data_IF_169283581195
#
_entry.id   IF_169283581195
#
_cell.length_a   1.000
_cell.length_b   1.000
_cell.length_c   1.000
_cell.angle_alpha   90.00
_cell.angle_beta   90.00
_cell.angle_gamma   90.00
#
_symmetry.space_group_name_H-M   'P 1'
#
loop_
_entity.id
_entity.type
_entity.pdbx_description
1 polymer ?
#
# COMPACT_ATOMS: atom_id res chain seq x y z
N UNK A 1 25.61 -9.45 -14.56
CA UNK A 1 25.74 -8.02 -13.40
C UNK A 1 24.57 -7.42 -13.74
N UNK A 2 23.59 -7.56 -12.86
CA UNK A 2 22.48 -6.81 -13.43
C UNK A 2 22.77 -5.06 -12.82
N UNK A 3 22.16 -4.76 -13.72
CA UNK A 3 22.13 -2.69 -14.19
C UNK A 3 21.63 -2.77 -13.06
N UNK A 4 21.98 -1.42 -12.08
CA UNK A 4 21.81 -0.27 -11.21
C UNK A 4 20.07 0.44 -12.22
N UNK A 5 19.35 -0.36 -10.89
CA UNK A 5 17.80 0.51 -11.24
C UNK A 5 18.23 2.30 -11.42
N UNK A 6 17.28 2.86 -12.33
CA UNK A 6 17.25 4.49 -12.13
C UNK A 6 16.31 4.79 -10.84
N UNK A 7 15.86 5.85 -10.69
CA UNK A 7 15.65 6.25 -9.56
C UNK A 7 13.85 6.37 -10.20
N UNK A 8 14.05 6.21 -11.97
CA UNK A 8 12.46 6.34 -12.22
C UNK A 8 11.62 5.10 -12.09
N UNK A 9 12.82 3.96 -12.40
CA UNK A 9 12.17 2.46 -12.08
C UNK A 9 12.04 2.53 -10.75
N UNK A 10 12.48 3.07 -9.59
CA UNK A 10 12.04 2.59 -8.59
C UNK A 10 10.71 3.56 -8.14
N UNK A 11 10.55 4.93 -8.83
CA UNK A 11 8.98 5.41 -8.99
C UNK A 11 8.18 4.29 -8.95
N UNK A 12 8.73 4.22 -10.69
CA UNK A 12 7.31 3.05 -11.52
C UNK A 12 7.39 1.71 -10.39
N UNK A 13 7.77 0.97 -9.43
CA UNK A 13 7.82 -0.23 -8.91
C UNK A 13 6.83 0.21 -8.11
N UNK A 14 7.08 1.59 -6.61
CA UNK A 14 6.48 2.01 -5.88
C UNK A 14 5.36 2.38 -6.32
N UNK A 15 4.95 2.52 -7.17
CA UNK A 15 3.15 2.77 -7.92
C UNK A 15 2.58 1.70 -8.21
N UNK A 16 3.65 1.10 -8.96
CA UNK A 16 2.77 -0.45 -9.31
C UNK A 16 2.22 -1.56 -8.42
N UNK A 17 3.52 -1.21 -7.04
CA UNK A 17 2.91 -1.77 -5.64
C UNK A 17 2.10 -1.35 -4.95
N UNK A 18 1.90 0.19 -4.96
CA UNK A 18 0.34 0.24 -4.27
C UNK A 18 -0.47 0.16 -4.85
N UNK A 19 -0.67 0.01 -6.28
CA UNK A 19 -1.56 -0.54 -7.19
C UNK A 19 -2.08 -1.27 -6.84
N UNK A 20 -1.43 -2.49 -6.90
CA UNK A 20 -1.12 -3.83 -6.54
C UNK A 20 -1.95 -3.79 -4.81
N UNK A 21 -1.50 -3.32 -3.75
CA UNK A 21 -1.79 -3.73 -2.66
C UNK A 21 -3.49 -2.38 -2.57
N UNK A 22 -3.89 -2.13 -3.44
CA UNK A 22 -5.24 -1.58 -3.37
C UNK A 22 -6.20 -2.49 -3.47
N UNK A 23 -5.93 -3.69 -4.81
CA UNK A 23 -6.50 -4.78 -5.29
C UNK A 23 -7.22 -5.91 -4.16
N UNK A 24 -6.73 -5.60 -2.90
CA UNK A 24 -7.12 -6.57 -1.84
C UNK A 24 -8.61 -5.90 -1.25
N UNK A 25 -9.81 -6.86 -0.96
CA UNK A 25 -11.30 -6.26 -0.92
C UNK A 25 -11.38 -6.46 0.46
N UNK A 26 -10.34 -7.18 1.30
CA UNK A 26 -10.53 -7.06 2.80
C UNK A 26 -9.40 -5.89 3.36
N UNK A 27 -9.93 -5.42 4.34
CA UNK A 27 -9.61 -3.81 5.30
C UNK A 27 -8.65 -4.42 5.69
N UNK A 28 -8.11 -5.68 6.24
CA UNK A 28 -6.90 -5.58 6.85
C UNK A 28 -5.27 -6.32 6.07
N UNK A 29 -5.37 -6.65 4.84
CA UNK A 29 -4.75 -6.72 3.95
C UNK A 29 -4.30 -5.51 2.86
N UNK A 30 -5.31 -4.92 3.15
CA UNK A 30 -5.06 -4.09 1.93
C UNK A 30 -4.32 -2.80 2.74
N UNK A 31 -5.00 -2.16 4.16
CA UNK A 31 -3.87 -1.57 4.98
C UNK A 31 -2.79 -2.18 5.52
N UNK A 32 -2.55 -2.81 5.73
CA UNK A 32 -1.18 -3.67 5.95
C UNK A 32 -0.65 -3.52 5.11
N UNK A 33 -0.89 -3.92 3.57
CA UNK A 33 0.17 -3.92 2.66
C UNK A 33 0.64 -2.52 2.05
N UNK A 34 -1.17 -1.74 2.18
CA UNK A 34 -0.62 -0.18 2.18
C UNK A 34 0.59 0.41 2.75
N UNK A 35 0.53 0.31 4.32
CA UNK A 35 1.16 0.73 4.89
C UNK A 35 2.80 0.43 4.88
N UNK A 36 3.06 -0.97 4.83
CA UNK A 36 3.96 -2.14 4.23
C UNK A 36 4.70 -1.30 2.64
N UNK A 37 4.23 -1.13 2.02
CA UNK A 37 5.11 -0.32 0.96
C UNK A 37 5.42 0.96 1.03
N UNK A 38 4.51 2.10 1.76
CA UNK A 38 4.99 2.80 1.95
C UNK A 38 6.31 2.74 2.81
N UNK A 39 6.33 2.83 3.80
CA UNK A 39 7.61 2.10 4.66
C UNK A 39 8.86 1.71 4.35
N UNK A 40 8.24 0.57 3.08
CA UNK A 40 9.63 -0.29 2.70
C UNK A 40 10.09 1.17 1.83
N UNK A 41 9.17 1.71 0.75
CA UNK A 41 9.96 2.35 -0.11
C UNK A 41 10.44 3.94 0.34
N UNK A 42 9.37 4.24 1.12
CA UNK A 42 9.85 5.46 2.23
C UNK A 42 11.75 6.40 1.98
N UNK A 43 12.53 5.31 2.69
CA UNK A 43 13.50 5.88 2.66
C UNK A 43 14.64 6.09 0.78
N UNK A 44 14.29 5.69 0.01
CA UNK A 44 14.08 5.56 -1.29
C UNK A 44 13.49 6.66 -2.24
N UNK A 45 12.35 7.43 -1.52
CA UNK A 45 11.73 8.08 -2.54
C UNK A 45 11.97 9.69 -1.67
N UNK A 46 12.58 9.84 -0.28
CA UNK A 46 12.60 11.04 0.41
C UNK A 46 13.57 11.98 -0.40
N UNK A 47 14.87 11.76 -1.12
CA UNK A 47 15.81 12.74 -1.92
C UNK A 47 16.55 11.58 -2.61
N UNK A 48 16.92 12.29 -4.08
CA UNK A 48 18.00 11.94 -5.03
C UNK A 48 18.95 11.18 -4.26
N UNK A 49 19.69 12.06 -3.09
CA UNK A 49 20.48 12.07 -2.88
C UNK A 49 20.80 10.67 -2.03
N UNK A 50 19.56 10.70 -0.93
CA UNK A 50 19.69 9.22 -0.72
C UNK A 50 19.95 8.02 -1.62
N UNK A 51 18.90 7.70 -2.61
CA UNK A 51 19.40 6.98 -3.90
C UNK A 51 20.97 7.05 -4.25
N UNK A 52 21.12 8.13 -4.15
CA UNK A 52 22.52 8.19 -4.69
C UNK A 52 23.79 7.61 -3.71
N UNK A 53 23.03 7.42 -2.66
CA UNK A 53 24.03 7.31 -1.17
C UNK A 53 23.84 5.89 -1.03
N UNK A 54 22.82 5.20 -1.41
CA UNK A 54 22.83 3.77 -1.31
C UNK A 54 23.93 2.90 -2.15
N UNK A 55 24.33 2.12 -1.71
CA UNK A 55 25.35 0.90 -2.08
C UNK A 55 24.44 0.05 -3.50
N UNK A 56 25.10 0.64 -4.83
CA UNK A 56 24.90 0.26 -6.33
C UNK A 56 23.87 -1.44 -5.73
N UNK A 57 24.87 -2.48 -4.89
CA UNK A 57 24.14 -3.90 -4.69
C UNK A 57 23.36 -3.51 -3.94
N UNK A 58 23.51 -2.98 -2.97
CA UNK A 58 22.19 -3.15 -2.45
C UNK A 58 20.63 -2.49 -2.81
N UNK A 59 20.50 -1.58 -3.79
CA UNK A 59 19.59 -0.76 -4.38
C UNK A 59 19.29 -2.15 -5.64
N UNK A 60 20.08 -2.56 -6.43
CA UNK A 60 20.26 -3.36 -7.41
C UNK A 60 19.53 -4.90 -6.53
N UNK A 61 19.82 -5.50 -5.08
CA UNK A 61 18.68 -6.28 -4.09
C UNK A 61 17.70 -5.95 -3.76
N UNK A 62 17.30 -4.74 -3.59
CA UNK A 62 16.47 -4.18 -3.17
C UNK A 62 15.31 -3.89 -4.36
N UNK A 63 15.47 -3.31 -5.40
CA UNK A 63 14.77 -3.85 -6.49
C UNK A 63 14.48 -4.60 -6.71
N UNK A 64 15.43 -6.08 -7.41
CA UNK A 64 15.10 -7.40 -7.24
C UNK A 64 13.82 -8.26 -6.33
N UNK A 65 14.40 -7.92 -4.99
CA UNK A 65 13.19 -8.28 -4.38
C UNK A 65 11.65 -7.75 -4.30
N UNK A 66 12.00 -6.45 -4.53
CA UNK A 66 10.29 -5.53 -4.65
C UNK A 66 9.85 -6.37 -5.82
N UNK A 67 10.34 -6.48 -6.93
CA UNK A 67 9.83 -6.90 -8.05
C UNK A 67 9.35 -8.24 -8.11
N UNK A 68 9.66 -8.75 -7.53
CA UNK A 68 9.52 -10.44 -7.09
C UNK A 68 8.61 -10.42 -5.95
N UNK A 69 8.53 -9.62 -5.09
CA UNK A 69 7.16 -9.23 -4.59
C UNK A 69 5.81 -8.66 -5.01
N UNK A 70 5.91 -7.78 -5.68
CA UNK A 70 4.75 -6.87 -6.69
C UNK A 70 4.33 -8.32 -7.74
N UNK A 71 5.07 -9.42 -7.92
CA UNK A 71 4.43 -10.70 -8.74
C UNK A 71 3.57 -11.00 -8.06
N UNK A 72 4.26 -11.63 -6.40
CA UNK A 72 3.66 -12.40 -5.64
C UNK A 72 2.49 -11.43 -4.98
N UNK A 73 2.41 -10.77 -4.54
CA UNK A 73 1.19 -9.51 -4.41
C UNK A 73 -0.01 -9.31 -5.74
N UNK A 74 0.36 -9.61 -6.77
CA UNK A 74 -0.73 -9.01 -7.74
C UNK A 74 -1.52 -10.01 -7.82
N UNK A 75 -0.49 -11.95 -7.66
CA UNK A 75 -1.81 -13.00 -7.73
C UNK A 75 -2.03 -13.25 -6.25
N UNK A 76 -1.88 -12.68 -5.50
CA UNK A 76 -2.77 -12.78 -4.03
C UNK A 76 -3.59 -11.98 -3.93
N UNK A 77 -3.80 -10.71 -4.72
CA UNK A 77 -4.78 -10.05 -5.01
C UNK A 77 -5.53 -10.49 -6.11
N UNK A 78 -5.50 -11.62 -6.84
CA UNK A 78 -6.37 -11.74 -7.67
C UNK A 78 -7.03 -13.20 -6.86
N UNK A 79 -6.35 -13.97 -5.96
CA UNK A 79 -7.11 -15.00 -5.40
C UNK A 79 -8.03 -14.57 -4.50
N UNK A 80 -7.43 -13.49 -4.05
CA UNK A 80 -8.16 -12.42 -2.29
C UNK A 80 -9.36 -12.05 -3.27
N UNK A 81 -9.72 -11.89 -4.19
CA UNK A 81 -11.39 -11.32 -4.63
C UNK A 81 -12.07 -12.76 -5.01
N UNK A 82 -10.93 -13.77 -5.71
CA UNK A 82 -11.74 -14.92 -5.86
C UNK A 82 -12.77 -15.38 -5.16
N UNK A 83 -12.15 -15.81 -3.72
CA UNK A 83 -12.30 -16.17 -2.25
C UNK A 83 -12.75 -14.89 -1.33
N UNK A 84 -13.27 -13.83 -2.04
CA UNK A 84 -13.82 -12.95 -0.75
C UNK A 84 -14.92 -13.34 -0.14
N UNK A 85 -14.91 -12.91 1.17
CA UNK A 85 -16.18 -13.11 2.16
C UNK A 85 -16.98 -12.22 2.25
N UNK A 86 -17.90 -11.95 2.97
CA UNK A 86 -18.44 -10.82 3.56
C UNK A 86 -17.60 -9.97 4.63
N UNK A 87 -17.83 -8.77 4.04
CA UNK A 87 -16.98 -7.30 4.77
C UNK A 87 -17.36 -7.23 6.01
N UNK A 88 -16.30 -6.77 6.67
CA UNK A 88 -16.01 -6.82 7.85
C UNK A 88 -16.80 -5.47 8.87
N UNK A 89 -17.63 -5.63 9.84
CA UNK A 89 -18.51 -4.80 10.38
C UNK A 89 -17.66 -3.12 10.31
N UNK A 90 -16.30 -3.39 10.70
CA UNK A 90 -15.58 -1.96 10.65
C UNK A 90 -15.52 -0.82 9.18
N UNK A 91 -15.83 -2.29 7.97
CA UNK A 91 -15.94 -1.43 6.40
C UNK A 91 -17.55 -0.99 5.94
N UNK A 92 -18.06 -1.55 7.11
CA UNK A 92 -19.84 -0.92 6.98
C UNK A 92 -19.87 0.69 7.60
N UNK A 93 -18.55 1.44 7.93
CA UNK A 93 -18.73 2.58 8.41
C UNK A 93 -18.98 4.12 7.45
N UNK A 94 -20.20 4.05 6.83
CA UNK A 94 -20.25 5.29 6.59
C UNK A 94 -19.53 6.61 7.49
N UNK A 95 -19.30 7.46 6.87
CA UNK A 95 -18.69 8.77 7.37
C UNK A 95 -19.79 9.02 8.28
N UNK A 96 -19.88 9.08 9.38
CA UNK A 96 -20.41 10.22 10.12
C UNK A 96 -20.69 11.52 10.44
N UNK A 97 -21.48 11.60 8.80
CA UNK A 97 -21.20 13.02 8.29
C UNK A 97 -23.09 12.99 8.77
N UNK A 98 -23.82 13.67 9.51
CA UNK A 98 -25.47 13.79 9.81
C UNK A 98 -25.20 13.63 11.28
N UNK A 99 -25.34 14.07 12.09
CA UNK A 99 -25.82 13.47 13.06
C UNK A 99 -25.50 14.99 14.44
N UNK A 100 -25.91 16.02 14.13
CA UNK A 100 -25.80 16.91 14.50
C UNK A 100 -27.14 16.55 15.55
N UNK A 101 -26.68 16.94 17.18
CA UNK A 101 -28.59 16.45 17.76
C UNK A 101 -29.35 17.29 18.30
N UNK A 102 -30.88 16.79 17.49
CA UNK A 102 -32.01 17.54 18.31
C UNK A 102 -32.10 17.15 19.86
N UNK A 103 -31.53 18.32 20.40
CA UNK A 103 -31.73 18.37 21.81
C UNK A 103 -32.88 18.85 22.46
N UNK A 104 -34.12 18.23 21.37
CA UNK A 104 -35.48 18.82 21.77
C UNK A 104 -35.97 18.12 22.53
N UNK A 105 -37.08 18.58 24.15
CA UNK A 105 -38.08 17.47 24.69
C UNK A 105 -37.35 17.10 25.76
N UNK A 106 -36.93 17.90 26.64
CA UNK A 106 -37.39 17.68 28.43
C UNK A 106 -37.89 18.83 29.13
N UNK A 107 -38.96 18.97 29.39
CA UNK A 107 -39.91 20.11 29.87
C UNK A 107 -39.54 19.51 31.43
N UNK A 108 -39.77 20.72 32.48
CA UNK A 108 -40.87 20.58 33.11
C UNK A 108 -41.80 21.59 32.46
#
# INVERSE_FOLDING_TARGET
MSATPSPAQIRTLYQNTLAASKRFSSYNFGQYFLRRTQQTFEPYLQSDDKLQAAKSEELVAFYQQQTAALEVLRRSGEVNRMYEGPQLVIEHALPITAGGGDGAEASP
#
